data_IF_268163419198
#
_entry.id   IF_268163419198
#
_cell.length_a   1.000
_cell.length_b   1.000
_cell.length_c   1.000
_cell.angle_alpha   90.00
_cell.angle_beta   90.00
_cell.angle_gamma   90.00
#
_symmetry.space_group_name_H-M   'P 1'
#
loop_
_entity.id
_entity.type
_entity.pdbx_description
1 polymer ?
#
# COMPACT_ATOMS: atom_id res chain seq x y z
N UNK A 1 1.03 -10.00 18.54
CA UNK A 1 0.68 -8.58 17.82
C UNK A 1 1.07 -8.37 16.65
N UNK A 2 0.20 -7.89 15.89
CA UNK A 2 0.52 -7.35 14.37
C UNK A 2 1.84 -6.18 14.47
N UNK A 3 3.14 -6.03 14.03
CA UNK A 3 3.68 -5.07 13.88
C UNK A 3 3.38 -4.28 12.85
N UNK A 4 3.07 -2.62 13.26
CA UNK A 4 2.75 -1.98 11.79
C UNK A 4 3.51 -2.24 10.69
N UNK A 5 4.72 -2.00 10.64
CA UNK A 5 5.85 -2.30 9.87
C UNK A 5 5.75 -3.46 9.02
N UNK A 6 5.72 -4.84 9.85
CA UNK A 6 5.20 -5.87 9.07
C UNK A 6 3.97 -6.28 8.17
N UNK A 7 3.03 -5.43 8.50
CA UNK A 7 1.59 -4.79 8.17
C UNK A 7 1.67 -4.27 6.97
N UNK A 8 2.31 -3.54 6.86
CA UNK A 8 2.68 -2.11 5.44
C UNK A 8 3.71 -3.38 4.62
N UNK A 9 4.32 -3.85 4.88
CA UNK A 9 6.17 -4.80 4.31
C UNK A 9 5.63 -6.20 3.62
N UNK A 10 4.60 -6.90 4.78
CA UNK A 10 4.75 -8.19 4.53
C UNK A 10 3.22 -8.73 3.38
N UNK A 11 3.88 -9.58 2.65
CA UNK A 11 2.69 -9.55 1.36
C UNK A 11 1.29 -10.64 1.94
N UNK A 12 1.91 -11.38 3.23
CA UNK A 12 0.93 -11.95 3.84
C UNK A 12 -0.17 -11.19 4.67
N UNK A 13 0.52 -10.23 5.00
CA UNK A 13 -0.32 -9.14 6.13
C UNK A 13 -1.35 -7.97 5.24
N UNK A 14 -0.37 -7.74 3.91
CA UNK A 14 -1.22 -7.06 3.06
C UNK A 14 -2.45 -7.50 3.00
N UNK A 15 -2.74 -8.63 1.87
CA UNK A 15 -3.69 -9.39 1.61
C UNK A 15 -4.50 -9.75 2.13
N UNK A 16 -4.57 -9.74 3.66
CA UNK A 16 -5.63 -9.53 4.35
C UNK A 16 -6.04 -8.20 4.92
N UNK A 17 -5.70 -6.87 5.03
CA UNK A 17 -6.36 -6.09 4.84
C UNK A 17 -6.63 -5.18 4.19
N UNK A 18 -5.40 -5.11 3.05
CA UNK A 18 -5.86 -3.91 1.66
C UNK A 18 -7.11 -5.03 0.86
N UNK A 19 -7.66 -5.75 0.61
CA UNK A 19 -9.03 -5.70 0.54
C UNK A 19 -10.15 -4.55 0.62
N UNK A 20 -10.53 -3.99 -0.62
CA UNK A 20 -10.91 -5.26 -1.92
C UNK A 20 -9.62 -4.87 -3.30
N UNK A 21 -8.37 -4.31 -2.46
CA UNK A 21 -7.50 -3.93 -3.38
C UNK A 21 -7.23 -5.86 -3.32
N UNK A 22 -6.57 -6.05 -4.99
CA UNK A 22 -6.06 -7.16 -5.18
C UNK A 22 -4.53 -7.46 -5.47
N UNK A 23 -3.64 -7.85 -4.79
CA UNK A 23 -1.70 -7.78 -5.38
C UNK A 23 -1.87 -8.70 -6.63
N UNK A 24 -1.00 -8.75 -7.16
CA UNK A 24 -0.76 -9.92 -8.40
C UNK A 24 -0.30 -11.13 -7.33
N UNK A 25 -0.63 -12.63 -8.59
CA UNK A 25 0.12 -13.86 -7.84
C UNK A 25 1.72 -13.87 -8.01
N UNK A 26 2.06 -14.76 -7.49
CA UNK A 26 3.64 -14.52 -7.47
C UNK A 26 4.83 -13.54 -6.50
N UNK A 27 3.95 -12.86 -5.93
CA UNK A 27 4.66 -12.29 -4.95
C UNK A 27 5.68 -12.79 -4.32
N UNK A 28 7.22 -12.06 -3.78
CA UNK A 28 7.65 -12.25 -2.62
C UNK A 28 7.18 -12.62 -1.44
N UNK A 29 7.53 -13.12 -0.21
CA UNK A 29 7.34 -12.86 0.86
C UNK A 29 7.24 -11.17 1.42
N UNK A 30 8.10 -10.60 0.99
CA UNK A 30 7.97 -9.27 1.33
C UNK A 30 8.54 -8.20 0.48
N UNK A 31 8.01 -6.82 0.51
CA UNK A 31 7.99 -6.31 -0.04
C UNK A 31 9.79 -5.76 -0.34
N UNK A 32 10.68 -5.18 -0.95
CA UNK A 32 11.96 -5.26 -1.23
C UNK A 32 12.22 -3.90 -2.19
N UNK A 33 12.98 -3.52 -1.90
CA UNK A 33 13.77 -1.88 -3.10
C UNK A 33 13.54 -2.47 -4.16
N UNK A 34 12.89 -2.36 -4.95
CA UNK A 34 13.10 -1.48 -6.49
C UNK A 34 12.06 -2.48 -7.13
N UNK A 35 11.39 -3.59 -6.25
CA UNK A 35 10.24 -4.91 -6.64
C UNK A 35 8.97 -3.79 -7.37
N UNK A 36 9.27 -4.48 -8.28
CA UNK A 36 7.81 -4.02 -9.52
C UNK A 36 6.94 -4.73 -9.20
N UNK A 37 5.58 -4.41 -8.95
CA UNK A 37 4.15 -5.44 -8.92
C UNK A 37 3.00 -4.55 -9.05
N UNK A 38 1.99 -5.58 -9.45
CA UNK A 38 0.62 -4.66 -10.22
C UNK A 38 -0.29 -5.09 -8.99
N UNK A 39 -1.56 -4.24 -8.44
CA UNK A 39 -2.56 -4.50 -8.59
C UNK A 39 -3.57 -3.88 -8.71
N UNK A 40 -4.72 -4.18 -8.57
CA UNK A 40 -6.32 -4.08 -8.80
C UNK A 40 -7.07 -3.46 -7.78
N UNK A 41 -8.35 -2.61 -8.19
CA UNK A 41 -9.24 -2.00 -7.70
C UNK A 41 -10.05 -2.03 -8.35
N UNK A 42 -10.68 -3.62 -8.46
CA UNK A 42 -11.86 -3.96 -9.33
C UNK A 42 -10.63 -3.99 -11.07
N UNK A 43 -11.84 -3.53 -12.19
CA UNK A 43 -11.07 -3.26 -13.57
C UNK A 43 -9.95 -2.14 -13.63
N UNK A 44 -9.22 -1.66 -12.52
CA UNK A 44 -8.52 -0.58 -12.87
C UNK A 44 -6.84 -1.22 -12.48
N UNK A 45 -6.19 -1.15 -13.40
CA UNK A 45 -4.84 -1.57 -12.70
C UNK A 45 -4.10 -0.50 -12.26
N UNK A 46 -2.89 -0.93 -11.17
CA UNK A 46 -2.09 0.29 -10.89
C UNK A 46 -0.96 -0.05 -10.49
N UNK A 47 0.30 -0.31 -11.50
CA UNK A 47 1.56 -0.73 -11.22
C UNK A 47 1.93 0.10 -10.03
N UNK A 48 2.96 -0.46 -9.59
CA UNK A 48 3.95 -0.10 -8.30
C UNK A 48 5.26 -0.17 -8.17
N UNK A 49 6.31 0.67 -7.78
CA UNK A 49 7.74 0.01 -7.89
C UNK A 49 7.56 0.86 -6.63
N UNK A 50 8.23 -0.32 -5.70
CA UNK A 50 9.24 -0.03 -4.42
C UNK A 50 10.46 1.09 -4.67
N UNK A 51 10.23 2.64 -4.03
CA UNK A 51 11.25 3.47 -4.65
C UNK A 51 12.50 3.76 -3.48
N UNK A 52 11.32 3.85 -1.89
CA UNK A 52 11.98 3.63 -0.56
C UNK A 52 11.37 2.49 0.04
N UNK A 53 12.26 2.34 0.75
CA UNK A 53 12.11 1.24 2.06
C UNK A 53 12.66 1.27 2.81
N UNK A 54 12.40 1.79 3.97
CA UNK A 54 13.45 1.98 5.25
C UNK A 54 12.69 1.13 6.58
N UNK A 55 13.08 1.77 7.79
CA UNK A 55 13.06 0.78 8.95
C UNK A 55 11.07 1.53 9.40
N UNK A 56 11.39 3.12 8.97
CA UNK A 56 10.05 3.27 9.20
C UNK A 56 9.10 3.82 7.91
N UNK A 57 9.57 3.67 7.16
CA UNK A 57 9.47 4.60 5.41
C UNK A 57 8.70 3.47 4.67
N UNK A 58 7.94 3.49 3.68
CA UNK A 58 7.92 3.21 2.13
C UNK A 58 7.20 3.97 1.34
N UNK A 59 8.04 3.81 -0.18
CA UNK A 59 7.21 4.99 -0.71
C UNK A 59 7.52 3.78 -2.09
N UNK A 60 6.32 3.78 -2.82
CA UNK A 60 5.73 3.34 -4.13
C UNK A 60 5.81 4.30 -4.79
N UNK A 61 6.18 4.28 -6.11
CA UNK A 61 5.98 4.69 -7.35
C UNK A 61 4.66 4.40 -7.90
N UNK A 62 3.66 5.43 -8.35
CA UNK A 62 2.38 4.13 -9.17
C UNK A 62 2.47 4.78 -10.40
N UNK A 63 2.14 3.73 -11.69
CA UNK A 63 1.53 4.00 -12.69
C UNK A 63 0.49 3.43 -13.30
N UNK A 64 -0.04 3.90 -14.07
CA UNK A 64 -1.60 3.56 -15.04
C UNK A 64 -2.36 4.12 -14.28
N UNK A 65 -3.21 3.01 -13.26
CA UNK A 65 -4.72 3.56 -13.14
C UNK A 65 -4.23 4.87 -12.01
N UNK A 66 -3.37 5.36 -11.37
CA UNK A 66 -2.98 6.59 -10.31
C UNK A 66 -1.34 6.60 -11.17
N UNK A 67 -1.29 7.58 -11.57
CA UNK A 67 0.17 8.42 -11.86
C UNK A 67 0.71 8.84 -10.64
N UNK A 68 1.68 8.72 -9.72
CA UNK A 68 2.25 9.70 -8.96
C UNK A 68 2.82 8.79 -8.39
N UNK A 69 2.72 8.99 -6.62
CA UNK A 69 3.08 8.54 -5.59
C UNK A 69 2.50 7.92 -4.07
N UNK A 70 2.47 6.83 -3.31
CA UNK A 70 2.25 6.68 -2.57
C UNK A 70 3.62 6.59 -1.16
N UNK A 71 2.84 7.08 -0.09
CA UNK A 71 4.16 7.07 0.72
C UNK A 71 3.48 6.55 2.17
N UNK A 72 4.07 5.55 2.56
CA UNK A 72 3.98 5.32 4.21
C UNK A 72 5.04 5.99 5.12
N UNK A 73 5.03 6.73 6.29
CA UNK A 73 5.82 6.50 7.59
C UNK A 73 5.23 6.10 8.53
N UNK A 74 5.76 5.56 9.88
CA UNK A 74 5.27 4.74 10.91
C UNK A 74 6.11 5.01 11.89
N UNK A 75 6.04 4.95 12.83
CA UNK A 75 6.98 4.69 13.76
C UNK A 75 6.32 5.33 15.79
N UNK A 76 6.56 5.08 16.57
CA UNK A 76 5.89 5.22 17.81
C UNK A 76 4.16 5.51 17.93
N UNK A 77 3.71 4.55 17.30
CA UNK A 77 2.54 4.20 17.34
C UNK A 77 1.00 5.16 16.80
N UNK A 78 2.32 6.12 16.01
CA UNK A 78 1.51 6.93 14.42
C UNK A 78 1.70 5.87 13.08
N UNK A 79 0.70 5.95 12.41
CA UNK A 79 0.99 5.96 10.77
C UNK A 79 0.89 7.23 10.01
N UNK A 80 1.15 7.24 9.09
CA UNK A 80 0.79 8.56 7.85
C UNK A 80 0.63 8.29 6.46
N UNK A 81 -0.02 8.28 6.35
CA UNK A 81 -0.46 7.50 4.17
C UNK A 81 -0.20 8.99 3.65
N UNK A 82 0.56 9.32 2.74
CA UNK A 82 0.10 10.47 1.50
C UNK A 82 0.12 9.89 0.44
N UNK A 83 -0.92 10.13 -0.53
CA UNK A 83 -0.63 9.83 -1.95
C UNK A 83 -1.14 11.46 -2.96
N UNK A 84 -0.24 11.02 -3.58
CA UNK A 84 -0.29 12.27 -4.83
C UNK A 84 -0.07 12.01 -6.13
N UNK A 85 -0.82 12.30 -7.04
CA UNK A 85 -1.14 11.64 -8.28
C UNK A 85 -2.39 12.07 -9.31
N UNK A 86 -1.87 12.09 -10.55
CA UNK A 86 -3.43 11.94 -11.37
C UNK A 86 -4.04 10.85 -11.33
N UNK A 87 -5.67 10.54 -11.45
CA UNK A 87 -6.19 9.29 -11.19
C UNK A 87 -7.34 9.16 -11.85
N UNK A 88 -7.40 8.01 -12.42
CA UNK A 88 -8.70 7.27 -12.61
C UNK A 88 -10.25 7.54 -11.62
N UNK A 89 -9.36 7.49 -10.51
CA UNK A 89 -10.18 7.05 -9.34
C UNK A 89 -10.44 8.31 -8.37
N UNK A 90 -11.15 8.56 -7.66
CA UNK A 90 -11.13 9.39 -6.73
C UNK A 90 -10.13 9.14 -5.18
N UNK A 91 -8.60 10.21 -5.35
CA UNK A 91 -7.77 9.68 -4.76
C UNK A 91 -7.65 10.01 -3.10
N UNK A 92 -8.62 10.94 -2.81
CA UNK A 92 -8.87 11.35 -1.22
C UNK A 92 -10.11 9.68 -0.71
N UNK A 93 -10.69 9.06 -1.58
CA UNK A 93 -12.08 8.34 -1.40
C UNK A 93 -11.09 6.68 -1.60
N UNK A 94 -9.87 6.57 -2.30
CA UNK A 94 -8.75 5.30 -2.13
C UNK A 94 -7.80 5.61 -0.67
N UNK A 95 -7.55 6.77 -0.27
CA UNK A 95 -6.90 6.87 0.92
C UNK A 95 -7.46 6.68 1.97
N UNK A 96 -9.02 7.23 2.38
CA UNK A 96 -9.60 6.99 3.15
C UNK A 96 -10.11 5.80 3.30
N UNK A 97 -10.46 4.65 2.57
CA UNK A 97 -10.82 3.45 2.69
C UNK A 97 -9.76 3.05 2.93
N UNK A 98 -8.33 2.93 2.53
CA UNK A 98 -6.75 2.13 3.01
C UNK A 98 -6.81 2.25 4.41
N UNK A 99 -6.94 3.82 4.78
CA UNK A 99 -6.66 4.01 6.28
C UNK A 99 -7.69 3.53 7.11
N UNK A 100 -8.81 3.11 6.95
CA UNK A 100 -10.02 2.88 7.38
C UNK A 100 -10.13 1.07 7.85
N UNK A 101 -9.64 0.51 6.67
CA UNK A 101 -9.15 -1.11 6.41
C UNK A 101 -7.91 -1.19 7.67
N UNK A 102 -6.83 -0.77 7.13
CA UNK A 102 -5.59 -0.47 8.50
C UNK A 102 -5.95 -0.80 9.58
N UNK A 103 -6.95 0.51 10.09
CA UNK A 103 -7.25 0.64 11.36
C UNK A 103 -8.24 -0.65 11.81
N UNK A 104 -8.81 -1.02 11.07
CA UNK A 104 -10.00 -2.66 11.40
C UNK A 104 -9.17 -3.47 11.29
N UNK A 105 -7.75 -3.72 10.74
CA UNK A 105 -7.01 -4.75 11.11
C UNK A 105 -6.35 -4.70 12.29
N UNK A 106 -5.63 -3.41 12.91
CA UNK A 106 -5.68 -3.75 14.26
C UNK A 106 -6.40 -3.35 15.11
N UNK A 107 -7.53 -3.39 14.81
CA UNK A 107 -8.88 -3.09 16.01
C UNK A 107 -9.89 -3.61 15.24
N UNK A 108 -9.98 -4.84 15.50
CA UNK A 108 -11.08 -5.93 14.31
C UNK A 108 -12.21 -5.56 15.00
#
# INVERSE_FOLDING_TARGET
MNDLRSSLTQISQLKKWLWPQQLEPGMPTQLILGLQFQTWLGPIPVNHQVDVLTENQLRLILTQGIDGFHEWHWGEGWVQSRMEGISLLPLNLGQTLTLYRLRQFFNP
#
